data_IF_047897969918
#
_entry.id   IF_047897969918
#
_cell.length_a   1.000
_cell.length_b   1.000
_cell.length_c   1.000
_cell.angle_alpha   90.00
_cell.angle_beta   90.00
_cell.angle_gamma   90.00
#
_symmetry.space_group_name_H-M   'P 1'
#
loop_
_entity.id
_entity.type
_entity.pdbx_description
1 polymer ?
#
# COMPACT_ATOMS: atom_id res chain seq x y z
N UNK A 1 -27.06 5.91 43.74
CA UNK A 1 -26.62 4.85 42.99
C UNK A 1 -26.42 4.95 41.96
N UNK A 2 -25.02 5.58 41.43
CA UNK A 2 -24.78 6.26 39.93
C UNK A 2 -24.46 4.98 39.35
N UNK A 3 -24.83 4.54 37.63
CA UNK A 3 -24.31 3.94 36.97
C UNK A 3 -22.52 4.47 36.51
N UNK A 4 -22.24 3.66 36.44
CA UNK A 4 -20.66 3.94 35.92
C UNK A 4 -20.70 3.30 34.37
N UNK A 5 -21.17 4.51 33.77
CA UNK A 5 -21.12 4.47 32.19
C UNK A 5 -19.64 4.22 31.73
N UNK A 6 -19.37 2.17 31.30
CA UNK A 6 -18.20 2.18 30.82
C UNK A 6 -17.68 3.05 29.50
N UNK A 7 -16.38 3.69 29.70
CA UNK A 7 -15.46 3.93 28.49
C UNK A 7 -14.78 2.91 27.92
N UNK A 8 -15.87 2.73 26.42
CA UNK A 8 -15.48 1.55 25.73
C UNK A 8 -14.16 2.26 25.03
N UNK A 9 -13.16 2.51 25.50
CA UNK A 9 -11.63 3.09 25.26
C UNK A 9 -11.12 2.11 23.60
N UNK A 10 -11.64 2.48 22.45
CA UNK A 10 -10.99 1.39 21.46
C UNK A 10 -9.65 1.71 21.30
N UNK A 11 -8.91 0.69 21.75
CA UNK A 11 -7.29 0.71 21.96
C UNK A 11 -7.26 0.96 20.50
N UNK A 12 -7.08 1.54 19.69
CA UNK A 12 -6.05 1.81 18.23
C UNK A 12 -5.28 0.92 18.58
N UNK A 13 -4.90 -0.50 18.32
CA UNK A 13 -3.41 -0.70 18.25
C UNK A 13 -2.46 -0.41 17.32
N UNK A 14 -1.66 0.02 18.23
CA UNK A 14 -0.64 0.66 17.75
C UNK A 14 -0.12 0.38 16.42
N UNK A 15 0.42 0.83 14.81
CA UNK A 15 1.15 0.08 14.43
C UNK A 15 2.05 -0.26 14.35
N UNK A 16 3.14 -1.70 14.42
CA UNK A 16 4.30 -2.05 14.44
C UNK A 16 4.50 -2.42 13.29
N UNK A 17 5.25 -2.11 12.50
CA UNK A 17 5.49 -3.07 11.60
C UNK A 17 7.00 -2.92 10.78
N UNK A 18 7.90 -3.83 10.89
CA UNK A 18 9.10 -4.08 10.31
C UNK A 18 9.52 -5.39 10.27
N UNK A 19 10.89 -5.08 9.96
CA UNK A 19 11.30 -6.25 8.66
C UNK A 19 12.76 -6.16 9.14
N UNK A 20 13.68 -7.20 9.21
CA UNK A 20 15.29 -7.41 9.86
C UNK A 20 15.65 -8.19 8.99
N UNK A 21 16.82 -8.12 8.48
CA UNK A 21 17.96 -8.40 7.61
C UNK A 21 16.90 -9.37 6.45
N UNK A 22 16.61 -8.71 5.46
CA UNK A 22 16.11 -8.96 4.70
C UNK A 22 16.81 -9.26 3.60
N UNK A 23 16.83 -10.37 2.76
CA UNK A 23 17.64 -10.30 1.34
C UNK A 23 16.75 -11.08 0.23
N UNK A 24 16.46 -10.29 -0.68
CA UNK A 24 15.83 -10.58 -2.07
C UNK A 24 16.91 -11.25 -3.13
N UNK A 25 16.32 -12.03 -3.40
CA UNK A 25 17.05 -12.56 -4.48
C UNK A 25 16.17 -12.90 -6.00
N UNK A 26 16.31 -12.65 -7.30
CA UNK A 26 15.96 -13.03 -8.33
C UNK A 26 16.49 -13.47 -9.30
N UNK A 27 15.72 -14.65 -9.72
CA UNK A 27 16.75 -14.96 -11.03
C UNK A 27 18.31 -15.51 -10.85
N UNK A 28 18.46 -15.91 -9.64
CA UNK A 28 19.85 -16.30 -9.03
C UNK A 28 20.66 -14.68 -8.93
N UNK A 29 19.97 -13.84 -9.16
CA UNK A 29 20.70 -12.44 -8.30
C UNK A 29 20.55 -11.74 -7.28
N UNK A 30 21.29 -11.37 -6.36
CA UNK A 30 21.09 -11.04 -5.14
C UNK A 30 20.52 -9.19 -5.72
N UNK A 31 18.87 -8.94 -5.14
CA UNK A 31 19.00 -7.92 -5.20
C UNK A 31 19.52 -7.00 -4.20
N UNK A 32 18.83 -6.94 -3.11
CA UNK A 32 19.13 -6.08 -2.52
C UNK A 32 19.86 -7.57 -0.74
N UNK A 33 20.32 -6.54 0.17
CA UNK A 33 20.72 -7.70 1.36
C UNK A 33 20.77 -6.88 2.71
N UNK A 34 20.08 -7.80 3.72
CA UNK A 34 20.78 -7.48 5.71
C UNK A 34 19.74 -6.17 5.01
N UNK A 35 18.77 -5.68 4.90
CA UNK A 35 17.64 -4.38 4.60
C UNK A 35 16.93 -4.80 6.09
N UNK A 36 16.88 -3.46 6.67
CA UNK A 36 15.99 -3.03 7.62
C UNK A 36 14.83 -2.39 7.51
N UNK A 37 13.94 -2.40 8.23
CA UNK A 37 12.98 -1.29 7.96
C UNK A 37 12.15 -1.44 9.11
N UNK A 38 11.37 -0.26 9.78
CA UNK A 38 10.53 0.29 11.32
C UNK A 38 9.41 1.19 10.52
N UNK A 39 8.29 0.80 10.32
CA UNK A 39 7.10 2.12 10.23
C UNK A 39 5.78 1.92 11.45
N UNK A 40 5.56 2.81 11.71
CA UNK A 40 4.95 3.07 13.26
C UNK A 40 3.68 4.12 12.37
N UNK A 41 2.63 4.23 13.52
CA UNK A 41 1.88 5.35 13.29
C UNK A 41 2.14 6.34 12.77
N UNK A 42 0.82 7.08 11.87
CA UNK A 42 1.25 8.53 10.91
C UNK A 42 2.81 9.02 10.72
N UNK A 43 3.35 7.97 10.23
CA UNK A 43 4.67 7.72 9.40
C UNK A 43 4.11 7.60 7.80
N UNK A 44 4.97 7.80 6.76
CA UNK A 44 5.29 7.73 5.37
C UNK A 44 6.79 7.11 5.84
N UNK A 45 7.12 5.68 4.93
CA UNK A 45 8.64 5.04 4.85
C UNK A 45 8.50 5.51 2.97
N UNK A 46 9.54 5.85 2.62
CA UNK A 46 9.67 5.95 1.14
C UNK A 46 11.14 5.12 0.85
N UNK A 47 10.72 4.27 -0.13
CA UNK A 47 11.90 3.88 -0.94
C UNK A 47 12.20 4.18 -1.70
N UNK A 48 13.58 4.30 -1.96
CA UNK A 48 14.39 5.09 -2.91
C UNK A 48 15.40 4.52 -3.74
N UNK A 49 15.95 4.58 -4.92
CA UNK A 49 17.00 3.31 -5.58
C UNK A 49 16.43 3.70 -7.13
N UNK A 50 17.33 3.11 -8.05
CA UNK A 50 17.42 3.36 -9.32
C UNK A 50 16.07 1.82 -9.47
N UNK A 51 15.93 1.94 -11.34
CA UNK A 51 15.52 1.35 -11.74
C UNK A 51 16.00 -0.64 -11.51
N UNK A 52 15.39 -1.50 -11.28
CA UNK A 52 15.78 -2.65 -10.65
C UNK A 52 16.68 -2.73 -9.70
N UNK A 53 16.37 -1.65 -8.26
CA UNK A 53 17.48 -1.72 -7.14
C UNK A 53 16.36 -2.93 -6.04
N UNK A 54 14.99 -3.13 -6.59
CA UNK A 54 14.29 -3.91 -5.72
C UNK A 54 13.01 -3.38 -5.06
N UNK A 55 12.81 -1.92 -5.34
CA UNK A 55 11.58 -1.21 -4.48
C UNK A 55 10.15 -1.99 -4.38
N UNK A 56 9.80 -3.01 -5.68
CA UNK A 56 8.22 -3.45 -5.85
C UNK A 56 9.07 -4.91 -5.12
N UNK A 57 10.16 -5.33 -5.21
CA UNK A 57 9.93 -6.85 -4.31
C UNK A 57 9.89 -6.55 -3.02
N UNK A 58 10.46 -5.24 -3.06
CA UNK A 58 10.22 -4.91 -1.09
C UNK A 58 8.65 -4.64 -0.31
N UNK A 59 8.28 -4.10 -1.60
CA UNK A 59 7.07 -3.54 -1.34
C UNK A 59 6.04 -5.17 -1.73
N UNK A 60 6.25 -6.21 -1.89
CA UNK A 60 5.39 -7.12 -2.22
C UNK A 60 5.98 -8.27 -0.96
N UNK A 61 7.47 -7.91 -0.84
CA UNK A 61 7.48 -9.20 0.58
C UNK A 61 6.63 -8.26 1.67
N UNK A 62 6.69 -6.95 1.86
CA UNK A 62 6.26 -6.45 2.54
C UNK A 62 4.61 -7.17 2.81
N UNK A 63 3.60 -7.06 1.48
CA UNK A 63 2.84 -7.43 1.51
C UNK A 63 2.56 -8.91 1.71
N UNK A 64 3.39 -9.56 2.05
CA UNK A 64 3.16 -10.91 2.19
C UNK A 64 3.18 -12.02 0.84
N UNK A 65 3.32 -11.31 -0.63
CA UNK A 65 3.51 -11.51 -1.87
C UNK A 65 4.82 -11.96 -2.52
N UNK A 66 5.59 -12.14 -1.52
CA UNK A 66 7.07 -12.65 -1.78
C UNK A 66 8.12 -13.23 -0.71
N UNK A 67 8.26 -13.97 -0.46
CA UNK A 67 9.33 -14.49 0.48
C UNK A 67 10.80 -14.32 0.80
N UNK A 68 10.81 -13.74 1.39
CA UNK A 68 13.03 -13.29 1.76
C UNK A 68 13.71 -14.33 1.91
N UNK A 69 14.42 -14.58 0.98
CA UNK A 69 15.56 -15.37 1.24
C UNK A 69 16.22 -15.84 2.41
N UNK A 70 16.36 -14.85 3.09
CA UNK A 70 16.41 -14.53 4.78
C UNK A 70 16.20 -13.44 5.78
N UNK A 71 15.85 -13.62 6.41
CA UNK A 71 15.36 -12.12 7.13
C UNK A 71 13.90 -12.55 7.67
N UNK A 72 13.23 -11.66 8.47
CA UNK A 72 11.68 -11.71 8.61
C UNK A 72 11.10 -10.67 8.66
N UNK A 73 9.62 -10.28 8.48
CA UNK A 73 8.44 -9.36 8.07
C UNK A 73 7.61 -9.25 9.40
N UNK A 74 7.58 -8.76 10.16
CA UNK A 74 6.80 -8.62 11.55
C UNK A 74 5.69 -7.72 11.31
N UNK A 75 4.51 -7.96 11.75
CA UNK A 75 3.36 -7.59 12.17
C UNK A 75 2.46 -7.52 13.86
N UNK A 76 2.43 -6.43 14.28
CA UNK A 76 2.74 -6.12 15.82
C UNK A 76 3.27 -7.56 16.27
N UNK A 77 4.61 -7.81 16.36
CA UNK A 77 5.53 -8.30 17.08
C UNK A 77 5.22 -10.00 16.09
N UNK A 78 4.68 -10.40 15.29
CA UNK A 78 3.90 -11.94 14.83
C UNK A 78 4.70 -11.67 13.69
N UNK A 79 5.22 -12.68 12.92
CA UNK A 79 5.62 -12.53 11.60
C UNK A 79 4.83 -13.17 10.75
N UNK A 80 4.81 -12.00 9.57
CA UNK A 80 3.43 -12.20 8.70
C UNK A 80 3.38 -13.74 7.84
N UNK A 81 4.89 -14.73 7.92
CA UNK A 81 4.79 -15.42 7.28
C UNK A 81 3.70 -16.91 7.97
N UNK A 82 3.04 -16.18 9.10
CA UNK A 82 2.46 -17.32 10.08
C UNK A 82 0.79 -16.45 10.21
N UNK A 83 1.36 -15.22 9.45
CA UNK A 83 -0.10 -14.28 10.02
C UNK A 83 -1.16 -14.75 9.25
N UNK A 84 -2.46 -14.69 9.72
CA UNK A 84 -3.63 -14.86 9.55
C UNK A 84 -4.77 -13.84 8.62
N UNK A 85 -5.70 -13.97 8.21
CA UNK A 85 -6.73 -13.18 7.26
C UNK A 85 -6.57 -11.49 8.11
N UNK A 86 -6.35 -11.61 9.49
CA UNK A 86 -6.04 -10.19 10.24
C UNK A 86 -4.82 -9.36 9.57
N UNK A 87 -3.56 -9.90 9.39
CA UNK A 87 -2.74 -8.94 8.40
C UNK A 87 -3.12 -8.44 7.31
N UNK A 88 -3.96 -9.61 6.40
CA UNK A 88 -3.96 -8.99 4.73
C UNK A 88 -5.69 -7.75 4.61
N UNK A 89 -6.44 -7.90 6.22
CA UNK A 89 -7.09 -7.07 6.40
C UNK A 89 -6.64 -5.45 6.46
N UNK A 90 -5.44 -5.21 7.27
CA UNK A 90 -4.67 -4.33 7.40
C UNK A 90 -3.79 -4.15 6.68
N UNK A 91 -3.28 -4.10 5.57
CA UNK A 91 -2.82 -4.09 4.38
C UNK A 91 -3.54 -4.06 2.92
N UNK A 92 -2.75 -2.56 2.01
CA UNK A 92 -3.58 -2.76 0.83
C UNK A 92 -2.07 -2.26 0.27
N UNK A 93 -1.80 -3.06 -1.10
CA UNK A 93 -0.98 -2.99 -2.45
C UNK A 93 -1.26 -2.74 -3.44
N UNK A 94 -0.42 -1.38 -4.13
CA UNK A 94 -1.41 -0.73 -4.75
C UNK A 94 -0.16 -1.08 -5.77
N UNK A 95 0.26 -1.71 -6.60
CA UNK A 95 1.67 -2.29 -7.93
C UNK A 95 1.75 -1.24 -8.71
N UNK A 96 2.41 -1.42 -9.43
CA UNK A 96 2.67 -0.57 -10.96
C UNK A 96 1.46 -0.85 -11.97
N UNK A 97 1.08 -2.65 -11.60
CA UNK A 97 0.25 -2.36 -12.94
C UNK A 97 -1.53 -2.51 -12.22
N UNK A 98 -2.17 -1.91 -13.30
CA UNK A 98 -3.57 -2.07 -12.69
C UNK A 98 -4.41 -3.26 -13.32
N UNK A 99 -4.70 -4.10 -11.93
CA UNK A 99 -5.27 -5.04 -12.35
C UNK A 99 -6.59 -5.16 -12.47
N UNK A 100 -7.14 -3.84 -13.36
CA UNK A 100 -8.93 -3.95 -13.33
C UNK A 100 -9.33 -4.91 -14.39
N UNK A 101 -10.65 -5.62 -13.78
CA UNK A 101 -11.31 -6.62 -14.83
C UNK A 101 -12.04 -6.23 -15.76
N UNK A 102 -11.50 -5.92 -17.29
CA UNK A 102 -12.19 -5.40 -18.12
C UNK A 102 -13.20 -5.51 -18.38
N UNK A 103 -13.94 -6.38 -18.27
CA UNK A 103 -15.80 -6.91 -18.35
C UNK A 103 -16.15 -6.57 -17.42
N UNK A 104 -15.88 -5.98 -16.60
CA UNK A 104 -16.80 -5.83 -15.12
C UNK A 104 -16.90 -3.86 -15.45
N UNK A 105 -17.94 -3.38 -14.81
CA UNK A 105 -18.22 -1.84 -14.91
C UNK A 105 -17.21 -1.24 -14.06
N UNK A 106 -16.80 -0.15 -13.69
CA UNK A 106 -16.39 0.54 -12.72
C UNK A 106 -17.04 0.47 -11.41
N UNK A 107 -18.09 0.24 -11.33
CA UNK A 107 -18.46 -0.12 -9.87
C UNK A 107 -18.34 -1.31 -9.35
N UNK A 108 -18.43 -2.56 -10.12
CA UNK A 108 -18.26 -3.72 -9.80
C UNK A 108 -16.99 -3.99 -9.85
N UNK A 109 -15.76 -3.10 -10.83
CA UNK A 109 -14.58 -3.27 -9.94
C UNK A 109 -14.35 -2.84 -8.39
N UNK A 110 -14.58 -1.91 -8.40
CA UNK A 110 -14.54 -1.57 -6.89
C UNK A 110 -15.24 -2.12 -5.96
N UNK A 111 -16.39 -2.52 -5.86
CA UNK A 111 -17.15 -3.84 -5.25
C UNK A 111 -16.37 -5.10 -5.12
N UNK A 112 -16.11 -5.27 -6.37
CA UNK A 112 -15.25 -6.81 -5.98
C UNK A 112 -13.82 -6.71 -5.21
N UNK A 113 -13.26 -5.58 -5.09
CA UNK A 113 -12.10 -5.40 -4.27
C UNK A 113 -12.66 -5.54 -2.76
N UNK A 114 -14.01 -4.60 -2.64
CA UNK A 114 -13.97 -4.23 -1.14
C UNK A 114 -14.80 -5.41 -0.39
N UNK A 115 -15.12 -6.28 -1.42
CA UNK A 115 -15.72 -7.58 -0.86
C UNK A 115 -14.22 -8.93 -1.07
N UNK A 116 -13.25 -8.88 -1.06
CA UNK A 116 -12.28 -9.48 -0.62
C UNK A 116 -11.65 -9.35 -0.01
N UNK A 117 -11.87 -7.87 0.79
CA UNK A 117 -11.37 -7.49 2.09
C UNK A 117 -12.12 -7.18 3.44
N UNK A 118 -13.70 -8.29 2.85
CA UNK A 118 -14.61 -8.55 4.20
C UNK A 118 -15.41 -7.36 4.69
N UNK A 119 -15.49 -5.99 4.04
CA UNK A 119 -15.96 -4.88 4.39
C UNK A 119 -17.79 -4.97 4.12
N UNK A 120 -18.58 -4.31 5.51
CA UNK A 120 -19.84 -4.71 5.28
C UNK A 120 -20.36 -3.32 4.79
N UNK A 121 -20.05 -2.26 4.39
CA UNK A 121 -20.57 -1.40 4.02
C UNK A 121 -19.90 -0.58 2.96
N UNK A 122 -20.11 -1.41 1.81
CA UNK A 122 -19.78 -1.79 0.36
C UNK A 122 -20.41 -0.67 -0.40
N UNK A 123 -21.07 -0.15 -0.28
CA UNK A 123 -22.15 0.70 -1.37
C UNK A 123 -21.35 1.72 -1.08
N UNK A 124 -21.48 2.33 -0.14
CA UNK A 124 -21.23 3.91 0.89
C UNK A 124 -19.94 4.60 0.35
N UNK A 125 -18.91 3.34 0.89
CA UNK A 125 -17.59 3.39 0.23
C UNK A 125 -17.02 3.66 -1.34
N UNK A 126 -17.88 2.43 -2.15
CA UNK A 126 -17.66 2.55 -3.61
C UNK A 126 -18.19 3.66 -3.81
N UNK A 127 -19.29 4.43 -3.29
CA UNK A 127 -20.28 5.16 -4.21
C UNK A 127 -19.22 6.81 -3.47
N UNK A 128 -18.17 7.13 -2.37
CA UNK A 128 -17.42 7.83 -2.02
C UNK A 128 -16.10 7.65 -2.59
N UNK A 129 -15.62 6.49 -2.65
CA UNK A 129 -14.04 6.33 -3.38
C UNK A 129 -14.34 6.83 -5.26
N UNK A 130 -15.67 6.26 -5.66
CA UNK A 130 -15.78 7.09 -7.46
C UNK A 130 -15.64 8.42 -7.34
N UNK A 131 -16.78 9.05 -6.13
CA UNK A 131 -17.37 10.52 -6.43
C UNK A 131 -15.40 11.23 -6.07
N UNK A 132 -14.83 11.12 -5.42
CA UNK A 132 -13.35 11.60 -4.90
C UNK A 132 -12.42 11.48 -6.53
N UNK A 133 -12.35 10.38 -7.02
CA UNK A 133 -11.58 10.11 -8.15
C UNK A 133 -12.20 10.37 -9.64
N UNK A 134 -13.72 11.15 -9.06
CA UNK A 134 -14.39 11.51 -10.46
C UNK A 134 -14.96 10.62 -11.37
N UNK A 135 -14.76 9.52 -10.90
CA UNK A 135 -15.60 8.24 -11.77
C UNK A 135 -17.01 8.10 -11.52
N UNK A 136 -17.53 8.43 -10.66
CA UNK A 136 -19.02 7.97 -10.48
C UNK A 136 -20.06 8.54 -11.35
N UNK A 137 -19.88 9.14 -12.24
CA UNK A 137 -20.39 9.32 -13.70
C UNK A 137 -20.13 8.03 -15.10
N UNK A 138 -19.07 7.63 -14.31
CA UNK A 138 -18.85 6.26 -15.05
C UNK A 138 -18.90 4.99 -14.55
N UNK A 139 -19.90 4.80 -13.61
CA UNK A 139 -20.20 3.64 -12.55
C UNK A 139 -20.42 2.39 -13.01
N UNK A 140 -21.51 2.42 -14.31
CA UNK A 140 -22.25 1.55 -15.16
C UNK A 140 -21.27 1.12 -16.29
N UNK A 141 -20.28 1.89 -16.74
CA UNK A 141 -19.14 1.71 -18.09
C UNK A 141 -18.48 0.58 -17.84
N UNK A 142 -18.16 -0.52 -18.58
CA UNK A 142 -17.25 -1.26 -18.61
C UNK A 142 -16.00 -1.11 -18.71
N UNK A 143 -15.16 -1.22 -17.49
CA UNK A 143 -13.70 -0.83 -17.59
C UNK A 143 -12.96 -0.81 -18.61
N UNK A 144 -13.03 -1.53 -19.85
CA UNK A 144 -12.53 -1.83 -21.15
C UNK A 144 -12.44 -0.62 -21.99
N UNK A 145 -13.78 0.06 -21.31
CA UNK A 145 -13.69 1.25 -22.32
C UNK A 145 -13.20 2.92 -21.51
N UNK A 146 -12.32 2.49 -20.32
CA UNK A 146 -11.63 3.95 -19.59
C UNK A 146 -9.96 3.92 -20.64
N UNK A 147 -9.92 5.33 -20.54
CA UNK A 147 -8.97 5.48 -20.67
C UNK A 147 -7.64 5.53 -19.59
N UNK A 148 -6.37 5.26 -19.81
CA UNK A 148 -5.01 5.05 -18.63
C UNK A 148 -5.34 5.83 -17.85
N UNK A 149 -5.40 6.73 -17.51
CA UNK A 149 -5.41 7.43 -16.73
C UNK A 149 -7.01 7.16 -15.24
N UNK A 150 -8.41 7.01 -16.24
CA UNK A 150 -9.15 6.86 -15.43
C UNK A 150 -9.11 4.84 -15.14
N UNK A 151 -8.39 4.63 -15.84
CA UNK A 151 -8.19 2.60 -14.99
C UNK A 151 -7.20 3.18 -13.95
N UNK A 152 -6.23 4.17 -13.88
CA UNK A 152 -5.31 3.97 -12.75
C UNK A 152 -6.32 4.80 -11.58
N UNK A 153 -6.83 6.03 -11.68
CA UNK A 153 -7.89 6.48 -11.35
C UNK A 153 -8.62 5.07 -10.21
N UNK A 154 -9.47 4.19 -10.95
CA UNK A 154 -10.62 3.57 -10.57
C UNK A 154 -9.16 2.21 -9.44
N UNK A 155 -8.27 1.63 -10.35
CA UNK A 155 -7.27 1.27 -8.90
C UNK A 155 -6.85 1.65 -7.82
N UNK A 156 -6.27 3.41 -8.20
CA UNK A 156 -6.22 3.68 -6.76
C UNK A 156 -7.34 3.96 -5.71
N UNK A 157 -8.79 3.93 -6.78
CA UNK A 157 -10.31 4.45 -5.32
C UNK A 157 -10.56 3.43 -4.36
N UNK A 158 -9.62 2.26 -4.64
CA UNK A 158 -9.33 1.11 -3.74
C UNK A 158 -9.05 1.52 -2.16
N UNK A 159 -7.86 2.90 -2.26
CA UNK A 159 -7.43 3.18 -0.73
C UNK A 159 -8.55 4.16 -0.43
N UNK A 160 -9.40 4.56 -1.10
CA UNK A 160 -10.49 4.88 -0.21
C UNK A 160 -11.74 4.12 0.11
N UNK A 161 -11.54 3.32 -0.24
CA UNK A 161 -12.52 2.18 -0.26
C UNK A 161 -12.27 1.20 0.55
N UNK A 162 -11.14 1.34 1.28
CA UNK A 162 -10.60 -0.01 1.85
C UNK A 162 -10.73 0.77 3.48
N UNK A 163 -10.35 0.18 4.61
CA UNK A 163 -10.19 0.63 5.90
C UNK A 163 -8.50 -0.14 6.81
N UNK A 164 -7.56 -0.29 5.41
CA UNK A 164 -6.51 -0.93 5.59
C UNK A 164 -5.68 0.15 6.29
N UNK A 165 -4.70 0.06 7.37
CA UNK A 165 -4.43 0.95 8.16
C UNK A 165 -2.83 1.00 7.47
N UNK A 166 -2.10 -0.03 6.85
CA UNK A 166 -1.07 0.59 5.97
C UNK A 166 -1.29 0.13 4.69
N UNK A 167 -0.74 1.24 3.98
CA UNK A 167 -0.79 1.32 2.35
C UNK A 167 0.73 1.54 1.59
N UNK A 168 0.56 0.39 0.93
CA UNK A 168 2.14 -0.30 0.47
C UNK A 168 1.37 0.33 -1.20
N UNK A 169 2.63 1.14 -1.75
CA UNK A 169 2.27 2.25 -3.04
C UNK A 169 3.76 1.75 -3.93
N UNK A 170 3.62 1.65 -4.55
CA UNK A 170 4.47 0.96 -5.93
C UNK A 170 4.33 2.52 -7.02
N UNK A 171 4.87 3.39 -7.10
CA UNK A 171 5.17 4.47 -7.84
C UNK A 171 3.39 5.22 -8.29
N UNK A 172 2.93 5.54 -7.39
CA UNK A 172 1.16 5.51 -6.92
C UNK A 172 1.17 6.94 -8.30
N UNK A 173 1.44 8.23 -8.21
CA UNK A 173 1.35 9.07 -8.90
C UNK A 173 1.73 8.52 -10.74
N UNK A 174 2.39 7.44 -10.99
CA UNK A 174 2.77 7.33 -12.44
C UNK A 174 1.21 7.36 -12.83
N UNK A 175 0.77 8.04 -14.51
CA UNK A 175 -0.09 8.07 -15.33
C UNK A 175 -1.26 9.07 -15.13
N UNK A 176 -0.98 9.69 -13.82
CA UNK A 176 -1.90 10.73 -13.24
C UNK A 176 -1.87 12.03 -13.97
N UNK A 177 -2.50 12.67 -13.85
CA UNK A 177 -2.42 13.97 -14.50
C UNK A 177 -2.37 14.95 -13.15
N UNK A 178 -2.14 15.94 -12.93
CA UNK A 178 -2.01 17.25 -12.24
C UNK A 178 -3.02 17.15 -10.83
N UNK A 179 -4.32 17.30 -11.34
CA UNK A 179 -5.33 17.12 -10.51
C UNK A 179 -5.52 16.05 -10.17
N UNK A 180 -5.42 15.09 -10.14
CA UNK A 180 -5.20 13.25 -9.80
C UNK A 180 -4.22 13.52 -8.55
N UNK A 181 -3.28 13.88 -9.19
CA UNK A 181 -1.99 13.76 -8.53
C UNK A 181 -2.34 14.89 -6.83
N UNK A 182 -2.75 15.67 -6.79
CA UNK A 182 -3.40 17.18 -5.50
C UNK A 182 -4.44 16.08 -4.82
N UNK A 183 -5.25 15.05 -5.41
CA UNK A 183 -6.35 14.16 -5.02
C UNK A 183 -5.88 13.51 -4.12
N UNK A 184 -4.97 12.72 -5.00
CA UNK A 184 -4.18 11.58 -4.15
C UNK A 184 -2.90 11.98 -2.83
N UNK A 185 -2.68 13.19 -3.14
CA UNK A 185 -1.90 13.81 -2.05
C UNK A 185 -2.71 13.77 -0.87
N UNK A 186 -3.53 14.60 -1.08
CA UNK A 186 -4.43 14.71 -0.04
C UNK A 186 -5.34 13.24 0.77
N UNK A 187 -5.69 12.28 0.11
CA UNK A 187 -6.28 11.32 0.43
C UNK A 187 -5.16 10.53 1.26
N UNK A 188 -3.78 10.41 0.76
CA UNK A 188 -2.48 9.93 1.93
C UNK A 188 -2.27 10.82 3.09
N UNK A 189 -1.95 12.19 2.82
CA UNK A 189 -2.28 13.44 4.36
C UNK A 189 -3.17 13.19 4.96
N UNK A 190 -4.25 12.61 4.72
CA UNK A 190 -5.70 12.18 5.52
C UNK A 190 -5.70 11.32 6.41
N UNK A 191 -5.42 10.13 5.41
CA UNK A 191 -5.19 8.88 5.76
C UNK A 191 -3.69 8.12 7.22
N UNK A 192 -3.17 9.30 6.95
CA UNK A 192 -1.63 9.43 7.87
C UNK A 192 -1.97 10.60 9.22
N UNK A 193 -2.78 11.15 8.57
CA UNK A 193 -3.49 11.87 9.69
C UNK A 193 -4.19 11.35 11.07
N UNK A 194 -5.04 10.55 10.04
CA UNK A 194 -5.97 9.47 10.64
C UNK A 194 -5.01 8.61 11.49
N UNK A 195 -4.02 8.39 11.49
CA UNK A 195 -2.60 7.35 12.13
C UNK A 195 -3.18 6.33 11.38
N UNK A 196 -3.08 5.68 10.37
CA UNK A 196 -2.83 5.16 9.15
C UNK A 196 -1.13 5.28 9.16
N UNK A 197 -0.41 4.46 8.26
CA UNK A 197 1.03 4.83 7.87
C UNK A 197 1.06 4.22 6.18
N UNK A 198 1.71 4.42 5.80
CA UNK A 198 2.29 4.22 4.07
C UNK A 198 4.00 3.90 4.04
N UNK A 199 4.47 3.24 3.02
CA UNK A 199 5.26 2.96 2.42
C UNK A 199 5.38 3.15 0.70
N UNK A 200 5.99 4.13 0.31
CA UNK A 200 5.91 4.38 -0.61
C UNK A 200 7.40 4.32 -1.81
N UNK A 201 7.49 3.87 -2.93
CA UNK A 201 8.42 3.81 -3.19
C UNK A 201 8.23 4.56 -4.79
N UNK A 202 9.13 5.78 -4.91
CA UNK A 202 9.17 6.86 -5.73
C UNK A 202 10.93 6.98 -6.29
N UNK A 203 11.11 7.53 -7.52
CA UNK A 203 12.11 7.94 -8.17
C UNK A 203 12.56 9.32 -7.72
N UNK A 204 11.46 10.54 -7.41
CA UNK A 204 11.38 11.57 -7.04
C UNK A 204 12.37 11.72 -5.96
N UNK A 205 13.74 12.98 -6.13
CA UNK A 205 14.21 13.31 -5.25
C UNK A 205 13.88 13.34 -3.86
N UNK A 206 13.54 12.85 -2.72
CA UNK A 206 13.46 12.78 -1.02
C UNK A 206 13.88 13.78 -0.24
N UNK A 207 13.50 15.00 0.01
CA UNK A 207 13.74 15.58 1.17
C UNK A 207 14.45 14.81 2.09
N UNK A 208 16.45 15.43 3.08
CA UNK A 208 16.63 14.87 3.90
C UNK A 208 15.81 14.82 4.94
N UNK A 209 14.84 15.34 5.06
CA UNK A 209 13.82 15.16 6.06
C UNK A 209 12.95 14.62 6.48
N UNK A 210 12.78 13.57 5.05
CA UNK A 210 12.09 12.30 5.16
C UNK A 210 12.00 11.30 5.95
N UNK A 211 11.90 9.94 6.42
CA UNK A 211 11.77 9.38 6.34
C UNK A 211 12.07 8.24 5.32
N UNK A 212 13.33 7.59 5.12
CA UNK A 212 13.61 6.98 3.85
C UNK A 212 14.62 5.68 3.60
N UNK A 213 14.29 4.87 2.95
CA UNK A 213 15.33 3.82 2.58
C UNK A 213 15.92 3.85 1.42
N UNK A 214 16.93 4.19 1.22
CA UNK A 214 17.96 4.05 0.16
C UNK A 214 18.79 2.72 -0.03
N UNK A 215 17.31 1.94 -1.07
CA UNK A 215 18.00 0.82 -1.57
C UNK A 215 19.50 0.48 -1.93
N UNK A 216 20.17 1.66 -3.11
CA UNK A 216 21.93 1.15 -3.09
C UNK A 216 22.80 0.86 -1.90
N UNK A 217 22.08 1.44 -0.47
CA UNK A 217 22.75 0.93 0.52
C UNK A 217 22.95 -0.39 0.80
N UNK A 218 21.62 -0.96 0.12
CA UNK A 218 21.68 -2.71 0.37
C UNK A 218 21.73 -3.44 -0.89
N UNK A 219 22.54 -2.95 -1.99
CA UNK A 219 23.21 -3.65 -2.94
C UNK A 219 24.25 -4.84 -2.49
N UNK A 220 24.18 -5.89 -2.78
CA UNK A 220 25.07 -6.54 -2.79
C UNK A 220 26.67 -6.30 -2.88
N UNK A 221 27.53 -6.63 -1.66
CA UNK A 221 28.71 -6.03 -1.81
C UNK A 221 29.17 -6.69 -3.04
N UNK A 222 30.08 -6.39 -4.10
CA UNK A 222 30.69 -6.93 -5.44
C UNK A 222 31.84 -7.35 -5.37
N UNK A 223 31.84 -8.32 -4.22
CA UNK A 223 32.36 -9.92 -3.74
C UNK A 223 32.03 -10.85 -4.56
N UNK A 224 32.30 -10.90 -6.14
CA UNK A 224 32.27 -11.76 -6.79
C UNK A 224 33.75 -13.13 -6.76
N UNK A 225 33.34 -14.08 -6.80
CA UNK A 225 34.70 -14.76 -6.40
C UNK A 225 35.06 -15.48 -8.29
#
# INVERSE_FOLDING_TARGET
MLAKEGINSFITEMINFNGNNLTCVRTDICVFEKLNFSLTDGQILFLHGPNGSGKSSLLRMMAGLLQPITGSIYWNGESISKSSDEFREEIIYVGHQNPVKRNLTVEENLLFWVKLIGEHREKESVDKALSIFELYHLRSTPSRFLSAGQTRKLYLARLVASKASVWLLDEPFNSLDQSSINVLQSIIDSHIKDGGAAIMATHDKISESRNYIDLKQFAPSSETP
#
